data_IF_336069872895
#
_entry.id   IF_336069872895
#
_cell.length_a   1.000
_cell.length_b   1.000
_cell.length_c   1.000
_cell.angle_alpha   90.00
_cell.angle_beta   90.00
_cell.angle_gamma   90.00
#
_symmetry.space_group_name_H-M   'P 1'
#
loop_
_entity.id
_entity.type
_entity.pdbx_description
1 polymer ?
#
# COMPACT_ATOMS: atom_id res chain seq x y z
N UNK A 1 -8.53 -24.40 -2.98
CA UNK A 1 -7.40 -24.19 -3.38
C UNK A 1 -6.71 -22.77 -3.20
N UNK A 2 -5.34 -22.80 -3.65
CA UNK A 2 -4.44 -21.67 -3.01
C UNK A 2 -5.71 -20.54 -3.83
N UNK A 3 -5.27 -19.56 -3.26
CA UNK A 3 -5.33 -18.22 -4.06
C UNK A 3 -4.28 -18.13 -5.35
N UNK A 4 -4.95 -17.23 -6.13
CA UNK A 4 -3.98 -16.83 -7.43
C UNK A 4 -3.71 -15.56 -6.73
N UNK A 5 -1.85 -15.38 -7.24
CA UNK A 5 -1.38 -13.76 -6.72
C UNK A 5 -0.92 -13.36 -7.89
N UNK A 6 -1.17 -12.02 -7.87
CA UNK A 6 -0.49 -11.29 -8.93
C UNK A 6 -0.28 -10.25 -8.40
N UNK A 7 1.66 -10.45 -8.48
CA UNK A 7 1.98 -8.66 -8.30
C UNK A 7 2.46 -8.02 -9.71
N UNK A 8 2.09 -6.65 -9.62
CA UNK A 8 2.03 -5.94 -10.17
C UNK A 8 2.28 -4.49 -9.93
N UNK A 9 3.55 -3.97 -10.70
CA UNK A 9 4.71 -3.02 -10.66
C UNK A 9 4.23 -1.59 -11.45
N UNK A 10 3.48 -0.82 -10.48
CA UNK A 10 2.58 0.23 -11.86
C UNK A 10 4.35 1.04 -12.33
N UNK A 11 3.87 1.64 -13.27
CA UNK A 11 5.15 3.02 -13.87
C UNK A 11 4.07 4.17 -14.20
N UNK A 12 5.35 5.00 -13.85
CA UNK A 12 4.52 6.45 -13.91
C UNK A 12 3.83 6.90 -12.41
N UNK A 13 4.36 6.31 -11.48
CA UNK A 13 3.22 6.61 -10.23
C UNK A 13 3.39 8.02 -10.14
N UNK A 14 4.75 8.60 -9.41
CA UNK A 14 5.81 9.99 -9.12
C UNK A 14 5.42 10.50 -10.22
N UNK A 15 5.21 10.60 -11.51
CA UNK A 15 5.77 11.48 -12.50
C UNK A 15 4.92 12.78 -12.87
N UNK A 16 3.92 12.95 -11.70
CA UNK A 16 3.12 14.08 -11.45
C UNK A 16 3.74 15.32 -11.24
N UNK A 17 2.96 16.46 -11.49
CA UNK A 17 3.40 17.62 -11.27
C UNK A 17 3.01 17.96 -9.50
N UNK A 18 3.22 18.60 -8.53
CA UNK A 18 2.93 18.49 -7.30
C UNK A 18 1.25 19.46 -7.31
N UNK A 19 1.44 20.20 -7.97
CA UNK A 19 -0.07 21.15 -7.84
C UNK A 19 -1.22 20.61 -9.30
N UNK A 20 -0.91 19.56 -9.65
CA UNK A 20 -1.49 18.65 -10.42
C UNK A 20 -1.40 17.36 -10.04
N UNK A 21 -2.91 16.58 -9.19
CA UNK A 21 -3.01 15.29 -8.55
C UNK A 21 -3.13 14.63 -9.76
N UNK A 22 -3.80 15.16 -10.71
CA UNK A 22 -4.13 14.01 -11.74
C UNK A 22 -3.42 13.48 -12.60
N UNK A 23 -2.03 14.37 -12.06
CA UNK A 23 -0.49 13.63 -12.92
C UNK A 23 -0.04 12.27 -12.34
N UNK A 24 -0.39 12.29 -10.88
CA UNK A 24 0.41 10.61 -10.29
C UNK A 24 -0.23 9.49 -10.72
N UNK A 25 0.29 8.42 -10.31
CA UNK A 25 -0.33 7.04 -10.59
C UNK A 25 -1.26 6.79 -12.22
N UNK A 26 -0.27 7.30 -12.85
CA UNK A 26 -0.51 6.93 -14.74
C UNK A 26 -0.64 5.21 -15.11
N UNK A 27 0.12 4.79 -14.28
CA UNK A 27 -0.28 3.08 -14.54
C UNK A 27 -0.99 2.60 -14.03
N UNK A 28 -1.62 2.92 -12.47
CA UNK A 28 -2.65 2.33 -12.31
C UNK A 28 -4.03 2.48 -12.50
N UNK A 29 -3.83 4.19 -12.92
CA UNK A 29 -5.15 4.38 -13.77
C UNK A 29 -5.23 3.55 -14.97
N UNK A 30 -4.40 3.72 -15.96
CA UNK A 30 -4.15 2.89 -17.23
C UNK A 30 -4.69 1.50 -16.66
N UNK A 31 -3.80 0.93 -15.75
CA UNK A 31 -4.56 -0.32 -15.51
C UNK A 31 -6.06 -1.34 -15.10
N UNK A 32 -6.31 0.16 -14.15
CA UNK A 32 -7.99 -0.01 -14.11
C UNK A 32 -8.68 0.24 -14.57
N UNK A 33 -8.57 1.05 -16.22
CA UNK A 33 -9.22 1.10 -16.91
C UNK A 33 -9.18 0.51 -18.21
N UNK A 34 -8.01 -0.44 -17.81
CA UNK A 34 -7.75 -1.59 -19.56
C UNK A 34 -8.09 -2.48 -18.59
N UNK A 35 -8.15 -2.89 -17.31
CA UNK A 35 -8.33 -4.56 -17.26
C UNK A 35 -9.57 -5.37 -17.95
N UNK A 36 -9.05 -6.30 -18.08
CA UNK A 36 -10.33 -7.34 -18.43
C UNK A 36 -11.53 -7.45 -17.14
N UNK A 37 -12.52 -7.69 -17.62
CA UNK A 37 -14.07 -7.77 -16.97
C UNK A 37 -13.50 -8.96 -15.89
N UNK A 38 -13.11 -10.00 -16.40
CA UNK A 38 -12.30 -11.77 -15.97
C UNK A 38 -11.88 -10.94 -14.74
N UNK A 39 -10.27 -9.84 -15.07
CA UNK A 39 -9.73 -9.88 -14.03
C UNK A 39 -10.35 -9.16 -12.55
N UNK A 40 -10.75 -10.11 -11.69
CA UNK A 40 -11.23 -9.42 -10.50
C UNK A 40 -11.10 -10.28 -9.34
N UNK A 41 -9.42 -9.65 -8.81
CA UNK A 41 -9.03 -10.17 -7.61
C UNK A 41 -9.62 -9.79 -5.78
N UNK A 42 -10.08 -10.39 -5.30
CA UNK A 42 -10.63 -10.14 -3.63
C UNK A 42 -10.45 -9.21 -3.22
N UNK A 43 -8.61 -8.66 -3.49
CA UNK A 43 -8.52 -7.39 -2.88
C UNK A 43 -7.05 -7.17 -3.58
N UNK A 44 -6.95 -5.80 -2.95
CA UNK A 44 -4.96 -5.60 -3.22
C UNK A 44 -4.45 -5.18 -2.39
N UNK A 45 -3.63 -5.04 -2.13
CA UNK A 45 -2.66 -4.07 -1.07
C UNK A 45 -1.04 -3.50 -1.75
N UNK A 46 -0.98 -2.29 -1.45
CA UNK A 46 -0.22 -1.34 -2.17
C UNK A 46 0.98 -1.22 -1.24
N UNK A 47 2.03 -1.70 -1.73
CA UNK A 47 3.30 -1.26 -0.54
C UNK A 47 3.79 0.05 -0.97
N UNK A 48 4.00 0.94 -0.92
CA UNK A 48 4.66 2.46 -0.96
C UNK A 48 5.65 2.80 0.09
N UNK A 49 6.67 3.04 0.20
CA UNK A 49 7.37 3.55 0.99
C UNK A 49 7.98 2.96 2.43
N UNK A 50 7.80 1.46 2.16
CA UNK A 50 7.76 0.72 3.62
C UNK A 50 9.33 0.63 4.03
N UNK A 51 10.22 1.30 3.46
CA UNK A 51 11.53 0.67 4.02
C UNK A 51 12.29 1.91 4.97
N UNK A 52 11.42 2.68 5.46
CA UNK A 52 12.50 3.72 6.21
C UNK A 52 12.92 2.32 7.48
N UNK A 53 13.76 3.26 8.70
CA UNK A 53 14.86 2.70 9.45
C UNK A 53 13.55 3.12 10.97
N UNK A 54 12.96 4.06 10.46
CA UNK A 54 11.78 4.37 11.83
C UNK A 54 10.53 4.18 11.72
N UNK A 55 10.51 3.26 10.83
CA UNK A 55 8.92 3.20 9.73
C UNK A 55 7.80 3.19 11.02
N UNK A 56 6.94 3.82 10.44
CA UNK A 56 5.41 4.13 11.26
C UNK A 56 4.40 4.26 10.25
N UNK A 57 3.59 2.59 10.82
CA UNK A 57 2.41 2.58 9.08
C UNK A 57 1.01 2.79 9.86
N UNK A 58 0.57 3.80 9.87
CA UNK A 58 -1.32 4.29 10.13
C UNK A 58 -1.81 3.99 9.19
N UNK A 59 -3.07 3.99 9.65
CA UNK A 59 -4.35 3.52 8.90
C UNK A 59 -4.52 4.73 7.90
N UNK A 60 -4.59 4.20 6.69
CA UNK A 60 -4.40 5.64 5.08
C UNK A 60 -5.94 5.55 5.32
N UNK A 61 -6.61 6.80 5.22
CA UNK A 61 -8.40 7.20 5.20
C UNK A 61 -8.94 6.65 4.32
N UNK A 62 -8.42 6.66 3.24
CA UNK A 62 -9.51 6.09 1.66
C UNK A 62 -9.27 4.92 1.92
N UNK A 63 -8.54 3.78 2.25
CA UNK A 63 -8.12 2.43 2.75
C UNK A 63 -9.03 1.91 3.95
N UNK A 64 -8.98 2.86 4.80
CA UNK A 64 -9.87 2.20 6.36
C UNK A 64 -11.40 3.07 5.66
N UNK A 65 -11.84 4.03 4.90
CA UNK A 65 -13.20 4.09 4.47
C UNK A 65 -13.71 3.06 3.32
N UNK A 66 -12.72 2.52 2.30
CA UNK A 66 -13.34 1.91 0.47
C UNK A 66 -13.15 0.61 0.98
N UNK A 67 -12.27 -0.20 1.79
CA UNK A 67 -11.57 -1.44 2.66
C UNK A 67 -11.37 -1.58 3.96
N UNK A 68 -12.12 -1.20 5.03
CA UNK A 68 -12.43 -1.42 6.41
C UNK A 68 -11.83 -2.71 6.53
N UNK A 69 -12.52 -3.71 5.88
CA UNK A 69 -12.40 -5.28 6.25
C UNK A 69 -10.97 -5.77 6.03
N UNK A 70 -10.40 -5.17 4.69
CA UNK A 70 -9.04 -5.54 4.36
C UNK A 70 -8.26 -4.90 5.34
N UNK A 71 -8.60 -3.79 5.77
CA UNK A 71 -7.64 -2.94 6.98
C UNK A 71 -7.45 -3.48 8.29
N UNK A 72 -8.50 -3.70 8.47
CA UNK A 72 -8.85 -5.02 9.43
C UNK A 72 -8.10 -6.17 9.75
N UNK A 73 -8.00 -7.01 8.69
CA UNK A 73 -7.71 -8.16 8.22
C UNK A 73 -5.68 -8.05 8.55
N UNK A 74 -5.61 -7.05 8.07
CA UNK A 74 -3.94 -6.12 8.00
C UNK A 74 -3.44 -6.46 9.69
N UNK A 75 -3.67 -5.43 9.69
CA UNK A 75 -3.25 -4.93 11.14
C UNK A 75 -3.56 -5.82 12.31
N UNK A 76 -4.87 -6.83 12.54
CA UNK A 76 -5.31 -7.91 13.38
C UNK A 76 -3.86 -8.94 13.08
N UNK A 77 -3.18 -8.64 12.01
CA UNK A 77 -2.36 -10.32 11.68
C UNK A 77 -1.34 -9.25 12.10
N UNK A 78 -0.68 -8.17 12.02
CA UNK A 78 0.48 -7.46 12.37
C UNK A 78 -0.02 -7.17 13.84
N UNK A 79 -1.04 -7.08 14.36
CA UNK A 79 -0.91 -6.94 16.04
C UNK A 79 -0.65 -8.77 16.59
N UNK A 80 -1.21 -9.71 15.82
CA UNK A 80 -0.86 -10.84 16.39
C UNK A 80 0.71 -11.50 15.95
N UNK A 81 1.34 -11.19 15.52
CA UNK A 81 2.74 -11.19 15.19
C UNK A 81 3.28 -9.86 15.89
N UNK A 82 3.17 -9.50 16.43
CA UNK A 82 3.52 -8.91 17.72
C UNK A 82 4.86 -7.67 16.59
N UNK A 83 4.16 -7.02 15.61
CA UNK A 83 4.75 -5.60 14.85
C UNK A 83 4.08 -4.60 15.02
N UNK A 84 4.80 -3.77 15.91
CA UNK A 84 4.20 -2.67 16.42
C UNK A 84 5.01 -1.55 15.01
N UNK A 85 4.97 -1.21 14.47
CA UNK A 85 5.27 -0.51 13.39
C UNK A 85 3.50 -0.25 12.67
N UNK A 86 2.80 -1.24 12.77
CA UNK A 86 1.66 -0.90 12.38
C UNK A 86 0.48 -0.47 13.33
N UNK A 87 0.46 0.69 13.49
CA UNK A 87 -0.20 1.48 14.09
C UNK A 87 -1.68 1.47 13.77
N UNK A 88 -2.70 0.70 14.63
CA UNK A 88 -4.27 0.96 14.28
C UNK A 88 -4.82 2.27 14.66
N UNK A 89 -4.39 3.60 14.01
CA UNK A 89 -4.90 4.52 14.60
C UNK A 89 -5.00 5.33 12.99
N UNK A 90 -5.95 6.33 12.68
CA UNK A 90 -5.94 6.70 11.13
C UNK A 90 -4.92 7.98 11.20
N UNK A 91 -4.11 7.64 9.94
CA UNK A 91 -2.90 8.71 9.42
C UNK A 91 -3.80 9.49 8.62
N UNK A 92 -3.10 9.83 7.81
CA UNK A 92 -3.43 10.60 6.69
C UNK A 92 -4.23 10.41 5.24
N UNK A 93 -4.77 10.98 4.52
CA UNK A 93 -5.28 10.70 3.28
C UNK A 93 -4.78 11.11 2.38
N UNK A 94 -4.14 9.74 1.35
CA UNK A 94 -2.98 9.74 0.65
C UNK A 94 -3.74 9.47 -1.24
N UNK A 95 -3.37 10.43 -1.93
CA UNK A 95 -3.55 10.03 -3.27
C UNK A 95 -2.74 9.25 -4.12
N UNK A 96 -2.76 7.58 -4.30
CA UNK A 96 -1.61 6.84 -4.60
C UNK A 96 -2.87 5.32 -5.84
N UNK A 97 -1.75 4.95 -6.05
CA UNK A 97 -2.20 3.94 -6.93
C UNK A 97 -3.19 2.79 -6.44
N UNK A 98 -3.90 2.97 -5.27
CA UNK A 98 -4.89 2.19 -4.98
C UNK A 98 -5.94 2.68 -5.06
N UNK A 99 -6.41 4.56 -5.16
CA UNK A 99 -7.20 4.66 -5.39
C UNK A 99 -7.96 4.37 -7.06
N UNK A 100 -7.41 4.13 -7.88
CA UNK A 100 -8.18 3.96 -9.44
C UNK A 100 -8.42 2.81 -9.74
N UNK A 101 -7.77 1.74 -8.50
CA UNK A 101 -8.11 0.41 -8.01
C UNK A 101 -9.54 0.04 -7.63
N UNK A 102 -9.80 1.13 -6.60
CA UNK A 102 -11.01 1.31 -5.28
C UNK A 102 -11.93 1.84 -6.49
N UNK A 103 -11.82 2.47 -7.78
CA UNK A 103 -13.00 2.81 -8.75
C UNK A 103 -13.40 2.21 -9.53
N UNK A 104 -12.87 0.99 -9.64
CA UNK A 104 -13.48 0.15 -10.60
C UNK A 104 -13.75 -1.41 -9.86
N UNK A 105 -14.16 -0.71 -8.57
CA UNK A 105 -14.59 -1.80 -8.00
C UNK A 105 -13.73 -2.78 -6.88
N UNK A 106 -12.02 -2.72 -6.74
CA UNK A 106 -11.02 -3.71 -6.45
C UNK A 106 -10.91 -3.18 -5.27
N UNK A 107 -11.59 -3.82 -4.23
CA UNK A 107 -11.32 -3.21 -2.48
C UNK A 107 -8.88 -3.78 -2.66
N UNK A 108 -8.71 -2.47 -2.44
CA UNK A 108 -7.47 -1.53 -2.39
C UNK A 108 -7.17 -1.34 -0.67
N UNK A 109 -6.40 -1.62 -0.53
CA UNK A 109 -5.30 -0.61 0.84
C UNK A 109 -4.07 -0.40 0.37
N UNK A 110 -3.71 0.78 1.32
CA UNK A 110 -2.48 1.35 0.77
C UNK A 110 -1.72 1.11 2.15
N UNK A 111 -0.24 0.71 2.58
CA UNK A 111 0.74 0.37 3.19
C UNK A 111 1.68 1.71 3.29
N UNK A 112 1.52 2.62 3.65
CA UNK A 112 2.90 3.64 3.70
C UNK A 112 3.10 3.64 4.88
N UNK A 113 4.48 4.55 4.95
CA UNK A 113 4.73 5.37 5.93
C UNK A 113 4.56 7.09 5.33
N UNK A 114 3.76 7.93 6.27
CA UNK A 114 3.23 9.23 6.19
C UNK A 114 4.68 9.99 6.63
N UNK A 115 5.32 9.88 7.41
CA UNK A 115 6.26 10.73 8.52
C UNK A 115 7.24 10.33 7.56
N UNK A 116 8.16 10.30 6.77
CA UNK A 116 9.34 10.27 5.93
C UNK A 116 9.72 11.39 5.67
N UNK A 117 10.76 12.11 6.14
CA UNK A 117 11.41 13.56 5.58
C UNK A 117 11.93 13.58 4.92
N UNK A 118 12.92 12.18 4.09
CA UNK A 118 13.75 12.43 3.12
C UNK A 118 12.31 12.48 1.64
N UNK A 119 11.16 12.22 2.39
CA UNK A 119 10.47 12.19 0.75
C UNK A 119 10.65 12.89 -0.39
N UNK A 120 11.06 12.90 -1.66
CA UNK A 120 11.12 13.78 -2.43
C UNK A 120 12.30 14.29 -2.66
N UNK A 121 13.45 14.50 -1.68
CA UNK A 121 14.36 14.69 -1.72
C UNK A 121 15.60 13.92 -2.21
N UNK A 122 16.70 14.52 -2.54
CA UNK A 122 18.24 13.96 -2.69
C UNK A 122 18.89 12.67 -1.49
N UNK A 123 18.46 12.95 -0.73
CA UNK A 123 18.74 12.20 1.06
C UNK A 123 17.60 10.56 0.53
N UNK A 124 16.59 10.40 -0.41
CA UNK A 124 16.30 9.01 -0.13
C UNK A 124 16.91 8.73 -1.14
N UNK A 125 17.78 7.85 0.04
CA UNK A 125 19.12 6.98 -0.76
C UNK A 125 18.60 5.65 0.34
N UNK A 126 19.26 4.31 -0.17
CA UNK A 126 19.06 3.09 0.64
C UNK A 126 19.67 3.26 2.05
N UNK A 127 20.66 4.16 2.18
CA UNK A 127 21.07 4.38 4.34
C UNK A 127 19.89 4.73 4.90
N UNK A 128 18.89 5.09 4.06
CA UNK A 128 17.63 5.25 5.03
C UNK A 128 16.44 3.80 5.10
N UNK A 129 17.50 3.28 4.83
CA UNK A 129 16.58 1.66 4.60
C UNK A 129 16.89 0.81 5.59
N UNK A 130 16.01 -0.26 6.27
CA UNK A 130 16.00 -1.01 7.11
C UNK A 130 15.36 -2.58 6.76
N UNK A 131 16.49 -3.60 6.83
CA UNK A 131 16.28 -5.15 5.90
C UNK A 131 15.49 -5.22 7.31
N UNK A 132 15.08 -4.80 8.40
CA UNK A 132 14.23 -5.41 9.50
C UNK A 132 12.80 -4.82 9.02
N UNK A 133 13.06 -3.36 8.80
CA UNK A 133 11.47 -3.11 8.22
C UNK A 133 10.86 -4.07 7.18
N UNK A 134 11.68 -3.88 6.09
CA UNK A 134 11.27 -4.55 5.21
C UNK A 134 10.82 -6.43 5.25
N UNK A 135 11.46 -6.73 6.30
CA UNK A 135 10.88 -7.97 6.71
C UNK A 135 9.75 -8.18 7.44
N UNK A 136 9.51 -7.29 8.44
CA UNK A 136 8.40 -6.72 9.56
C UNK A 136 7.00 -6.62 8.70
N UNK A 137 7.17 -6.06 7.44
CA UNK A 137 6.02 -5.64 6.37
C UNK A 137 5.89 -6.81 5.38
N UNK A 138 6.84 -7.56 5.19
CA UNK A 138 6.98 -8.86 4.30
C UNK A 138 6.52 -9.81 5.30
N UNK A 139 6.54 -10.39 6.15
CA UNK A 139 5.84 -11.28 7.01
C UNK A 139 4.25 -10.55 7.62
N UNK A 140 4.16 -10.12 7.42
CA UNK A 140 2.48 -9.52 7.56
C UNK A 140 1.83 -9.92 6.29
N UNK A 141 2.22 -9.17 5.02
CA UNK A 141 1.62 -9.51 4.34
C UNK A 141 1.75 -10.61 3.50
N UNK A 142 2.79 -12.10 4.08
CA UNK A 142 2.91 -13.08 3.75
C UNK A 142 1.74 -13.91 4.60
N UNK A 143 2.16 -13.32 5.48
CA UNK A 143 0.53 -14.08 6.59
C UNK A 143 -0.74 -13.93 6.00
N UNK A 144 -0.94 -12.67 5.40
CA UNK A 144 -2.07 -12.33 5.10
C UNK A 144 -2.40 -12.74 3.82
N UNK A 145 -1.76 -13.34 3.40
CA UNK A 145 -1.73 -14.48 1.78
C UNK A 145 -1.97 -15.78 2.13
N UNK A 146 -1.62 -16.03 3.04
CA UNK A 146 -1.17 -17.82 3.54
C UNK A 146 -2.59 -18.53 4.42
N UNK A 147 -2.99 -17.07 5.10
CA UNK A 147 -3.94 -17.25 6.45
C UNK A 147 -5.83 -17.66 5.56
N UNK A 148 -6.14 -18.31 6.09
CA UNK A 148 -7.61 -18.66 5.74
C UNK A 148 -8.41 -18.49 6.54
#
# INVERSE_FOLDING_TARGET
>A
CPNGIDIVLFDGEDSGRADHPEEFSQGAKYFAKNKTFSYNPKFGILLDMIGDSDLQIYIEQYSQHYAPHIVKQVWGIAEGLGVPEFIPEPGHAVIDDHLPLLEVGIPCIDIIDFDYPYWHTLEDTPDKCSPESLEKVGQVVVEVIYRR
#
